data_IF_258666668065
#
_entry.id   IF_258666668065
#
_cell.length_a   1.000
_cell.length_b   1.000
_cell.length_c   1.000
_cell.angle_alpha   90.00
_cell.angle_beta   90.00
_cell.angle_gamma   90.00
#
_symmetry.space_group_name_H-M   'P 1'
#
loop_
_entity.id
_entity.type
_entity.pdbx_description
1 polymer ?
#
# COMPACT_ATOMS: atom_id res chain seq x y z
N UNK A 1 17.15 13.69 15.55
CA UNK A 1 16.14 14.38 15.83
C UNK A 1 15.58 15.06 14.50
N UNK A 2 13.72 14.43 14.97
CA UNK A 2 12.88 14.61 13.82
C UNK A 2 12.89 15.83 14.09
N UNK A 3 12.79 16.62 12.81
CA UNK A 3 12.41 18.22 13.00
C UNK A 3 11.30 18.23 12.32
N UNK A 4 10.32 19.38 13.01
CA UNK A 4 9.05 19.13 12.52
C UNK A 4 8.39 20.98 12.01
N UNK A 5 7.88 20.97 11.22
CA UNK A 5 7.18 22.19 10.73
C UNK A 5 5.80 21.91 10.69
N UNK A 6 5.03 23.50 10.82
CA UNK A 6 4.06 23.17 10.54
C UNK A 6 3.63 24.28 8.53
N UNK A 7 2.56 23.64 8.66
CA UNK A 7 1.80 24.03 7.42
C UNK A 7 1.61 25.63 7.01
N UNK A 8 2.09 26.03 6.26
CA UNK A 8 1.92 27.79 5.52
C UNK A 8 -0.13 27.66 5.81
N UNK A 9 -0.96 27.03 5.19
CA UNK A 9 -1.92 26.99 5.07
C UNK A 9 -2.88 26.11 6.17
N UNK A 10 -2.67 25.26 6.63
CA UNK A 10 -3.95 24.94 7.32
C UNK A 10 -2.69 24.40 8.47
N UNK A 11 -1.38 24.65 8.66
CA UNK A 11 -0.89 24.77 9.95
C UNK A 11 -1.03 22.92 10.50
N UNK A 12 -1.35 21.98 9.99
CA UNK A 12 -0.96 21.11 10.57
C UNK A 12 0.90 20.82 10.53
N UNK A 13 0.74 19.92 11.67
CA UNK A 13 3.10 19.74 11.94
C UNK A 13 2.96 18.12 11.31
N UNK A 14 4.19 18.83 10.34
CA UNK A 14 4.44 17.66 9.19
C UNK A 14 5.88 17.47 9.50
N UNK A 15 6.27 16.04 9.59
CA UNK A 15 7.79 15.92 9.86
C UNK A 15 8.66 15.84 8.92
N UNK A 16 10.00 16.83 8.91
CA UNK A 16 10.44 17.00 7.94
C UNK A 16 11.85 15.97 7.76
N UNK A 17 12.06 15.29 6.94
CA UNK A 17 13.44 14.60 6.55
C UNK A 17 14.40 15.53 6.54
N UNK A 18 15.85 14.90 7.29
CA UNK A 18 16.78 15.86 7.46
C UNK A 18 17.67 16.23 5.32
N UNK A 19 17.34 17.63 5.71
CA UNK A 19 18.08 18.61 4.60
C UNK A 19 17.04 18.84 3.53
N UNK A 20 15.36 18.74 3.74
CA UNK A 20 14.44 19.14 3.28
C UNK A 20 14.04 21.12 3.31
N UNK A 21 14.28 21.22 2.24
CA UNK A 21 13.68 22.90 1.66
C UNK A 21 12.30 23.51 1.43
N UNK A 22 11.68 22.53 1.37
CA UNK A 22 10.66 22.92 0.66
C UNK A 22 9.57 21.04 1.74
N UNK A 23 8.49 21.17 2.06
CA UNK A 23 7.80 20.06 2.32
C UNK A 23 6.31 20.43 2.13
N UNK A 24 5.33 19.27 1.17
CA UNK A 24 4.13 19.45 0.72
C UNK A 24 3.17 19.10 1.85
N UNK A 25 2.27 20.00 2.34
CA UNK A 25 1.26 19.41 3.14
C UNK A 25 0.19 18.17 2.45
N UNK A 26 0.38 16.90 3.15
CA UNK A 26 -0.75 15.75 2.82
C UNK A 26 -2.13 16.25 3.26
N UNK A 27 -2.55 17.43 3.40
CA UNK A 27 -4.38 17.29 4.10
C UNK A 27 -4.21 18.82 2.98
N UNK A 28 -3.58 19.37 2.82
CA UNK A 28 -4.18 20.40 2.47
C UNK A 28 -3.50 20.91 0.72
N UNK A 29 -2.77 19.88 0.59
CA UNK A 29 -1.88 20.39 -0.65
C UNK A 29 -0.85 21.50 -1.06
N UNK A 30 -0.79 22.60 0.01
CA UNK A 30 -0.03 23.51 0.11
C UNK A 30 1.56 23.27 0.15
N UNK A 31 2.69 24.23 -0.41
CA UNK A 31 3.99 24.00 -0.16
C UNK A 31 4.11 25.02 0.95
N UNK A 32 4.77 24.39 1.83
CA UNK A 32 5.34 25.11 3.15
C UNK A 32 6.95 25.29 2.40
N UNK A 33 7.76 26.67 2.85
CA UNK A 33 9.07 26.52 2.67
C UNK A 33 9.40 26.35 3.94
N UNK A 34 10.80 25.76 4.26
CA UNK A 34 11.65 25.37 5.79
C UNK A 34 12.65 26.06 5.36
N UNK A 35 12.60 27.13 6.63
CA UNK A 35 13.19 28.31 6.62
C UNK A 35 14.43 27.94 7.48
N UNK A 36 15.44 27.84 6.47
CA UNK A 36 16.90 27.84 7.13
C UNK A 36 17.05 28.96 7.91
N UNK A 37 17.82 28.57 9.16
CA UNK A 37 18.72 30.02 9.88
C UNK A 37 19.13 30.58 9.36
N UNK A 38 19.31 31.15 8.20
CA UNK A 38 20.45 31.80 7.81
C UNK A 38 20.17 32.19 6.09
N UNK A 39 19.15 32.61 6.05
CA UNK A 39 19.16 33.54 4.60
C UNK A 39 17.82 34.33 4.28
N UNK A 40 17.88 35.23 3.81
CA UNK A 40 16.78 36.39 3.82
C UNK A 40 15.49 36.40 3.25
N UNK A 41 14.32 36.62 3.65
CA UNK A 41 12.88 36.34 2.72
C UNK A 41 12.81 36.85 2.09
N UNK A 42 12.29 35.83 0.78
CA UNK A 42 11.56 36.04 -0.16
C UNK A 42 10.09 35.74 -0.25
N UNK A 43 9.33 36.56 -0.65
CA UNK A 43 7.81 36.76 -1.06
C UNK A 43 8.12 36.11 -2.28
N UNK A 44 6.85 34.77 -2.26
CA UNK A 44 6.58 34.30 -2.94
C UNK A 44 4.77 34.77 -3.45
N UNK A 45 4.70 35.24 -4.44
CA UNK A 45 3.18 35.62 -4.96
C UNK A 45 2.64 34.33 -5.90
N UNK A 46 1.87 34.02 -6.06
CA UNK A 46 1.03 32.86 -7.29
C UNK A 46 0.87 33.62 -8.34
N UNK A 47 0.66 32.68 -9.35
CA UNK A 47 -0.01 33.46 -10.56
C UNK A 47 -1.74 33.01 -10.97
N UNK A 48 -2.30 34.44 -11.01
CA UNK A 48 -2.99 34.53 -11.11
C UNK A 48 -4.02 33.55 -12.56
N UNK A 49 -5.00 32.86 -12.44
CA UNK A 49 -6.31 32.05 -13.14
C UNK A 49 -6.94 33.07 -14.30
N UNK A 50 -6.68 32.89 -15.42
CA UNK A 50 -6.99 33.66 -16.74
C UNK A 50 -8.05 32.34 -16.55
N UNK A 51 -9.73 32.65 -16.57
CA UNK A 51 -10.80 32.14 -17.56
C UNK A 51 -11.42 32.49 -18.54
N UNK A 52 -11.34 31.50 -19.56
CA UNK A 52 -12.49 31.49 -20.96
C UNK A 52 -13.00 30.75 -21.08
N UNK A 53 -14.13 31.28 -20.66
CA UNK A 53 -15.66 29.78 -21.00
C UNK A 53 -15.78 29.43 -22.44
N UNK A 54 -16.27 28.60 -22.93
CA UNK A 54 -16.88 28.28 -23.93
C UNK A 54 -18.19 27.25 -23.35
N UNK A 55 -19.09 27.55 -23.70
CA UNK A 55 -20.53 27.03 -23.29
C UNK A 55 -20.75 25.62 -24.16
N UNK A 56 -21.59 24.81 -23.41
CA UNK A 56 -21.98 23.55 -24.05
C UNK A 56 -23.74 23.66 -23.97
N UNK A 57 -24.08 23.41 -24.74
CA UNK A 57 -26.12 23.66 -25.20
C UNK A 57 -26.54 22.87 -24.04
N UNK A 58 -27.71 23.33 -23.45
CA UNK A 58 -28.89 22.58 -22.56
C UNK A 58 -29.37 21.23 -23.18
N UNK A 59 -29.83 20.54 -22.48
CA UNK A 59 -30.07 19.32 -22.84
C UNK A 59 -32.17 19.82 -21.99
N UNK A 60 -32.98 18.96 -23.20
CA UNK A 60 -34.32 19.09 -23.21
C UNK A 60 -34.99 18.57 -22.16
N UNK A 61 -36.25 18.99 -21.65
CA UNK A 61 -37.12 18.82 -20.88
C UNK A 61 -38.26 17.62 -21.31
N UNK A 62 -38.71 17.26 -19.80
CA UNK A 62 -40.05 16.44 -20.09
C UNK A 62 -39.71 14.52 -20.35
N UNK A 63 -40.48 14.07 -19.48
CA UNK A 63 -42.04 13.73 -19.14
C UNK A 63 -41.15 12.74 -17.54
N UNK A 64 -42.42 13.19 -16.97
CA UNK A 64 -43.24 12.47 -15.58
C UNK A 64 -43.45 10.98 -15.47
N UNK A 65 -43.31 10.23 -14.79
CA UNK A 65 -44.53 9.21 -13.75
C UNK A 65 -44.17 9.55 -12.48
N UNK A 66 -45.24 9.93 -11.50
CA UNK A 66 -45.35 9.75 -10.18
C UNK A 66 -46.13 8.37 -9.46
N UNK A 67 -45.42 7.87 -8.77
CA UNK A 67 -46.64 7.22 -8.00
C UNK A 67 -45.82 7.08 -5.99
N UNK A 68 -46.84 7.57 -5.20
CA UNK A 68 -46.51 8.17 -3.95
C UNK A 68 -46.01 7.20 -3.36
N UNK A 69 -45.40 7.38 -1.74
CA UNK A 69 -46.22 7.17 -0.63
C UNK A 69 -46.58 5.95 0.06
N UNK A 70 -46.13 5.71 1.27
CA UNK A 70 -45.93 6.16 2.49
C UNK A 70 -45.16 5.03 3.36
N UNK A 71 -44.75 5.16 4.80
CA UNK A 71 -43.44 5.25 5.16
C UNK A 71 -43.19 4.10 6.53
N UNK A 72 -42.11 4.57 7.39
CA UNK A 72 -41.97 4.14 9.04
C UNK A 72 -40.79 3.11 8.68
N UNK A 73 -40.04 2.91 9.82
CA UNK A 73 -39.43 3.43 11.39
C UNK A 73 -38.66 3.81 11.49
N UNK A 74 -38.28 4.87 12.52
CA UNK A 74 -36.67 5.07 12.92
C UNK A 74 -36.71 4.00 14.33
N UNK A 75 -35.20 3.65 14.50
CA UNK A 75 -35.11 3.05 15.49
C UNK A 75 -33.31 3.66 16.24
N UNK A 76 -33.34 4.25 17.35
CA UNK A 76 -32.77 5.21 18.12
C UNK A 76 -31.38 4.22 18.76
N UNK A 77 -30.35 3.69 19.08
CA UNK A 77 -29.57 3.49 19.36
C UNK A 77 -28.81 4.10 20.95
N UNK A 78 -28.90 3.88 22.07
CA UNK A 78 -28.06 4.56 22.75
C UNK A 78 -28.13 3.54 23.93
N UNK A 79 -26.58 3.34 24.56
CA UNK A 79 -26.28 2.31 25.59
C UNK A 79 -26.26 2.40 27.07
N UNK A 80 -26.02 1.53 27.71
CA UNK A 80 -26.35 1.43 29.10
C UNK A 80 -24.93 0.80 29.86
N UNK A 81 -24.75 1.84 30.56
CA UNK A 81 -23.27 1.74 31.50
C UNK A 81 -23.24 0.72 32.45
N UNK A 82 -22.20 0.60 32.83
CA UNK A 82 -21.14 -0.42 34.40
C UNK A 82 -22.80 -0.26 35.84
N UNK A 83 -22.68 -1.61 36.07
CA UNK A 83 -23.23 -1.94 37.54
C UNK A 83 -22.51 -2.99 38.45
N UNK A 84 -21.71 -2.25 39.33
CA UNK A 84 -20.99 -3.50 40.29
C UNK A 84 -21.75 -4.23 41.57
N UNK A 85 -21.48 -5.15 42.00
CA UNK A 85 -21.51 -5.62 43.22
C UNK A 85 -21.73 -7.41 43.65
N UNK A 86 -20.87 -7.11 44.98
CA UNK A 86 -20.50 -8.44 46.03
C UNK A 86 -21.37 -9.77 45.93
N UNK A 87 -20.63 -10.75 46.88
CA UNK A 87 -20.55 -10.48 48.09
C UNK A 87 -19.45 -11.66 48.29
N UNK A 88 -18.20 -11.94 48.75
CA UNK A 88 -17.63 -12.87 50.10
C UNK A 88 -17.02 -14.05 50.38
N UNK A 89 -16.00 -14.43 50.24
CA UNK A 89 -15.91 -15.62 51.46
C UNK A 89 -14.66 -16.28 50.77
N UNK A 90 -13.26 -16.48 51.84
CA UNK A 90 -13.21 -16.42 53.44
C UNK A 90 -11.50 -16.88 53.45
N UNK A 91 -10.20 -16.31 54.36
CA UNK A 91 -9.81 -17.02 54.84
C UNK A 91 -8.21 -17.61 54.03
N UNK A 92 -6.88 -17.48 54.60
CA UNK A 92 -6.34 -16.71 55.79
C UNK A 92 -4.87 -16.89 55.56
N UNK A 93 -4.16 -15.80 55.90
CA UNK A 93 -2.67 -15.78 56.84
C UNK A 93 -1.79 -16.49 56.80
N UNK A 94 -0.55 -16.49 56.59
CA UNK A 94 0.34 -16.68 57.25
C UNK A 94 1.62 -15.80 56.76
N UNK A 95 2.74 -14.64 57.66
CA UNK A 95 3.29 -13.92 57.98
C UNK A 95 4.61 -14.38 58.25
N UNK A 96 5.60 -13.73 57.28
CA UNK A 96 7.36 -14.02 57.73
C UNK A 96 8.41 -12.81 57.24
N UNK A 97 8.72 -12.14 58.28
CA UNK A 97 9.75 -10.65 58.05
C UNK A 97 11.04 -10.97 57.50
N UNK A 98 11.15 -9.91 57.00
CA UNK A 98 12.86 -8.82 56.71
C UNK A 98 14.25 -9.83 56.77
N UNK A 99 15.07 -9.43 55.91
CA UNK A 99 15.99 -8.38 55.59
C UNK A 99 16.74 -8.21 54.71
N UNK A 100 17.26 -6.54 54.74
CA UNK A 100 17.53 -5.97 53.46
C UNK A 100 19.38 -6.22 53.83
N UNK A 101 19.89 -6.39 52.88
CA UNK A 101 21.54 -6.14 52.63
C UNK A 101 21.46 -5.62 51.05
N UNK A 102 22.51 -3.96 50.98
CA UNK A 102 22.40 -3.25 49.45
C UNK A 102 24.18 -4.21 49.45
N UNK A 103 23.88 -4.74 47.53
CA UNK A 103 24.92 -4.36 47.33
C UNK A 103 24.57 -3.68 45.89
N UNK A 104 25.28 -2.90 45.64
CA UNK A 104 25.44 -1.70 44.26
C UNK A 104 26.35 -3.14 43.16
N UNK A 105 25.38 -3.70 41.97
CA UNK A 105 26.17 -4.02 41.30
C UNK A 105 26.00 -3.20 39.87
N UNK A 106 26.41 -2.59 39.43
CA UNK A 106 27.00 -1.99 38.12
C UNK A 106 26.25 -2.61 37.45
N UNK A 107 25.16 -2.65 36.38
CA UNK A 107 25.10 -3.69 35.26
C UNK A 107 26.32 -2.64 34.31
N UNK A 108 27.26 -3.43 34.34
CA UNK A 108 28.21 -2.75 32.81
C UNK A 108 27.22 -2.67 31.24
N UNK A 109 27.08 -1.88 30.97
CA UNK A 109 26.00 -1.52 29.73
C UNK A 109 27.63 -2.06 28.36
N UNK A 110 27.67 -2.93 28.24
CA UNK A 110 27.58 -3.49 27.26
C UNK A 110 27.11 -4.59 26.40
N UNK A 111 25.81 -3.73 26.25
CA UNK A 111 24.73 -4.47 25.28
C UNK A 111 25.70 -3.96 24.15
N UNK A 112 26.61 -4.61 23.40
CA UNK A 112 26.82 -4.35 22.18
C UNK A 112 25.52 -5.04 21.71
N UNK A 113 24.66 -3.73 21.18
CA UNK A 113 24.09 -4.70 20.07
C UNK A 113 25.08 -4.76 18.81
N UNK A 114 25.11 -5.88 18.93
CA UNK A 114 25.55 -7.03 17.49
C UNK A 114 24.16 -7.12 16.92
N UNK A 115 23.99 -5.92 16.28
CA UNK A 115 22.98 -6.68 15.03
C UNK A 115 23.84 -7.72 14.60
N UNK A 116 23.32 -8.87 14.67
CA UNK A 116 23.65 -9.97 14.16
C UNK A 116 23.12 -9.67 12.33
N UNK A 117 24.13 -9.55 11.67
CA UNK A 117 23.98 -10.23 10.22
C UNK A 117 24.06 -11.55 10.51
N UNK A 118 22.37 -12.04 11.04
CA UNK A 118 22.05 -12.84 10.34
C UNK A 118 22.11 -13.69 8.99
N UNK A 119 22.36 -15.16 8.87
CA UNK A 119 21.65 -15.17 7.52
C UNK A 119 20.86 -14.47 6.58
N UNK A 120 21.22 -14.51 5.17
CA UNK A 120 20.29 -13.25 4.67
C UNK A 120 19.19 -14.00 4.41
N UNK A 121 18.31 -13.28 4.87
CA UNK A 121 16.96 -13.83 4.61
C UNK A 121 16.20 -14.63 2.99
N UNK A 122 15.59 -15.15 3.33
CA UNK A 122 14.73 -16.16 2.19
C UNK A 122 14.53 -15.12 1.08
N UNK A 123 14.74 -15.47 -0.07
CA UNK A 123 14.32 -14.72 -1.27
C UNK A 123 13.31 -15.44 -1.95
N UNK A 124 12.13 -14.79 -2.66
CA UNK A 124 11.28 -15.07 -3.54
C UNK A 124 10.53 -13.91 -4.35
N UNK A 125 10.62 -14.81 -5.42
CA UNK A 125 9.75 -13.92 -6.68
C UNK A 125 8.70 -14.09 -7.05
N UNK A 126 7.69 -13.55 -7.68
CA UNK A 126 6.50 -13.71 -9.04
C UNK A 126 6.77 -13.09 -9.92
N UNK A 127 6.32 -13.25 -11.01
CA UNK A 127 7.04 -12.93 -12.36
C UNK A 127 6.14 -13.23 -13.26
N UNK A 128 5.24 -12.23 -13.39
CA UNK A 128 4.08 -12.57 -13.98
C UNK A 128 3.92 -11.73 -15.68
N UNK A 129 3.77 -11.98 -17.21
CA UNK A 129 4.06 -11.52 -18.15
C UNK A 129 2.61 -11.45 -18.88
N UNK A 130 1.79 -10.85 -19.08
CA UNK A 130 0.84 -11.26 -19.84
C UNK A 130 0.40 -10.51 -21.38
N UNK A 131 0.59 -11.27 -22.47
CA UNK A 131 0.25 -10.74 -23.84
C UNK A 131 -0.78 -10.83 -24.50
N UNK A 132 -1.58 -11.51 -24.19
CA UNK A 132 -3.11 -11.57 -24.47
C UNK A 132 -3.40 -11.71 -25.76
N UNK A 133 -2.46 -12.93 -26.35
CA UNK A 133 -2.18 -13.23 -27.67
C UNK A 133 -3.52 -14.34 -28.12
N UNK A 134 -3.53 -13.43 -29.64
CA UNK A 134 -5.07 -13.62 -30.40
C UNK A 134 -6.03 -13.07 -30.07
N UNK A 135 -6.01 -12.09 -29.34
CA UNK A 135 -6.93 -11.13 -28.48
C UNK A 135 -7.02 -9.59 -29.72
N UNK A 136 -7.88 -8.45 -29.23
CA UNK A 136 -8.28 -7.48 -29.43
C UNK A 136 -7.09 -6.57 -28.68
N UNK A 137 -6.65 -7.46 -27.50
CA UNK A 137 -5.39 -6.61 -26.23
C UNK A 137 -4.34 -7.13 -26.41
N UNK A 138 -3.82 -7.79 -27.70
CA UNK A 138 -3.00 -8.01 -27.70
C UNK A 138 -1.40 -7.19 -27.27
N UNK A 139 -0.53 -7.36 -26.51
CA UNK A 139 0.99 -6.55 -26.12
C UNK A 139 2.05 -7.75 -26.79
N UNK A 140 2.56 -6.46 -27.14
CA UNK A 140 4.39 -7.03 -27.19
C UNK A 140 5.13 -6.86 -26.43
N UNK A 141 5.69 -7.57 -25.77
CA UNK A 141 6.85 -7.74 -25.29
C UNK A 141 6.95 -8.28 -23.45
N UNK A 142 5.48 -7.95 -23.19
CA UNK A 142 5.19 -8.55 -21.92
C UNK A 142 5.71 -9.96 -21.09
N UNK A 143 5.77 -10.28 -22.36
CA UNK A 143 5.94 -12.13 -21.80
C UNK A 143 8.20 -11.92 -22.11
N UNK A 144 8.63 -11.22 -22.72
CA UNK A 144 10.25 -10.84 -22.56
C UNK A 144 10.31 -9.94 -21.47
N UNK A 145 9.69 -9.09 -21.41
CA UNK A 145 9.94 -8.59 -19.87
C UNK A 145 9.90 -9.10 -18.66
N UNK A 146 8.80 -10.43 -18.36
CA UNK A 146 8.83 -11.48 -17.43
C UNK A 146 10.53 -12.50 -17.58
N UNK A 147 11.10 -12.68 -18.60
CA UNK A 147 11.83 -13.17 -19.22
C UNK A 147 12.98 -12.57 -18.52
N UNK A 148 13.05 -11.48 -18.76
CA UNK A 148 14.39 -10.44 -18.59
C UNK A 148 14.47 -10.47 -17.00
N UNK A 149 13.64 -10.11 -16.13
CA UNK A 149 13.60 -9.75 -15.36
C UNK A 149 14.12 -10.54 -14.34
N UNK A 150 12.96 -12.37 -14.48
CA UNK A 150 13.59 -13.73 -14.02
C UNK A 150 14.97 -13.87 -14.59
N UNK A 151 15.73 -13.34 -15.50
CA UNK A 151 17.48 -13.55 -15.89
C UNK A 151 18.15 -12.50 -14.89
N UNK A 152 17.74 -11.38 -14.97
CA UNK A 152 18.25 -10.19 -14.11
C UNK A 152 17.87 -10.92 -12.42
N UNK A 153 16.84 -11.50 -11.93
CA UNK A 153 16.94 -11.50 -10.38
C UNK A 153 17.81 -12.67 -9.94
N UNK A 154 17.81 -13.91 -11.30
CA UNK A 154 18.78 -15.04 -10.86
C UNK A 154 20.57 -14.67 -11.39
N UNK A 155 20.73 -13.50 -12.28
CA UNK A 155 22.24 -13.62 -12.38
C UNK A 155 22.30 -12.36 -11.63
N UNK A 156 21.70 -11.31 -11.04
CA UNK A 156 22.54 -10.14 -10.41
C UNK A 156 21.63 -10.01 -8.91
N UNK A 157 20.96 -11.18 -8.63
CA UNK A 157 20.24 -10.78 -7.39
C UNK A 157 20.66 -12.24 -7.08
N UNK A 158 21.21 -13.27 -7.57
CA UNK A 158 21.30 -14.45 -6.94
C UNK A 158 19.87 -15.08 -6.36
N UNK A 159 18.58 -14.95 -7.03
CA UNK A 159 17.66 -15.83 -6.56
C UNK A 159 17.92 -17.12 -7.43
N UNK A 160 17.07 -18.05 -6.79
CA UNK A 160 17.31 -20.05 -7.53
C UNK A 160 16.24 -19.92 -7.86
N UNK A 161 16.13 -20.81 -9.04
CA UNK A 161 14.76 -21.14 -9.82
C UNK A 161 13.25 -21.42 -9.33
N UNK A 162 13.63 -22.64 -7.91
CA UNK A 162 12.82 -22.91 -7.08
C UNK A 162 12.28 -21.47 -6.08
N UNK A 163 12.79 -20.49 -6.18
CA UNK A 163 12.52 -19.20 -4.87
C UNK A 163 11.38 -18.43 -6.70
N UNK A 164 11.30 -18.68 -7.91
CA UNK A 164 10.73 -18.02 -9.00
C UNK A 164 9.63 -18.60 -9.12
N UNK A 165 8.40 -18.26 -9.09
CA UNK A 165 7.11 -18.35 -9.46
C UNK A 165 6.93 -17.53 -10.97
N UNK A 166 6.97 -17.86 -11.75
CA UNK A 166 6.73 -17.50 -13.58
C UNK A 166 5.06 -17.65 -13.83
N UNK A 167 4.90 -16.76 -14.05
CA UNK A 167 3.32 -16.87 -15.01
C UNK A 167 3.14 -15.79 -16.57
N UNK A 168 3.14 -17.10 -17.58
CA UNK A 168 2.95 -16.53 -18.70
C UNK A 168 2.26 -17.60 -19.85
N UNK A 169 1.66 -17.07 -20.79
CA UNK A 169 0.57 -17.49 -21.80
C UNK A 169 1.67 -18.78 -22.26
N UNK A 170 2.48 -19.28 -22.59
CA UNK A 170 4.18 -19.69 -22.98
C UNK A 170 4.48 -20.87 -22.15
N UNK A 171 4.15 -21.04 -20.50
CA UNK A 171 3.96 -22.17 -20.00
C UNK A 171 3.16 -22.90 -20.33
N UNK A 172 4.34 -24.19 -20.35
CA UNK A 172 3.23 -25.78 -20.38
C UNK A 172 2.36 -26.10 -19.34
N UNK A 173 2.55 -25.66 -17.98
CA UNK A 173 1.97 -25.84 -16.29
C UNK A 173 0.66 -25.28 -16.61
N UNK A 174 -0.56 -25.70 -16.75
CA UNK A 174 -1.60 -24.52 -16.64
C UNK A 174 -1.74 -23.99 -15.40
N UNK A 175 -0.98 -24.15 -14.16
CA UNK A 175 -1.14 -23.67 -12.97
C UNK A 175 -0.12 -22.31 -12.96
N UNK A 176 0.53 -22.68 -14.00
CA UNK A 176 1.72 -21.15 -14.48
C UNK A 176 1.09 -20.06 -15.46
N UNK A 177 -0.32 -20.78 -16.12
CA UNK A 177 -1.18 -19.60 -17.20
C UNK A 177 -1.61 -18.30 -16.23
N UNK A 178 -1.06 -17.23 -16.78
CA UNK A 178 -1.84 -15.97 -15.59
C UNK A 178 -3.12 -14.93 -15.73
N UNK A 179 -4.22 -16.90 -15.59
CA UNK A 179 -5.51 -16.30 -14.78
C UNK A 179 -5.37 -15.49 -13.83
N UNK A 180 -6.57 -14.86 -13.42
CA UNK A 180 -7.18 -14.29 -12.61
C UNK A 180 -6.96 -15.09 -10.50
N UNK A 181 -7.28 -16.63 -11.24
CA UNK A 181 -6.92 -17.27 -9.47
C UNK A 181 -5.99 -17.55 -9.75
N UNK A 182 -4.66 -18.15 -10.46
CA UNK A 182 -3.58 -18.31 -10.29
C UNK A 182 -2.53 -17.44 -10.16
N UNK A 183 -2.98 -15.90 -10.76
CA UNK A 183 -2.44 -14.81 -10.36
C UNK A 183 -2.59 -14.42 -8.80
N UNK A 184 -3.77 -14.67 -7.83
CA UNK A 184 -4.15 -14.63 -6.61
C UNK A 184 -3.28 -15.49 -5.51
N UNK A 185 -3.37 -16.87 -6.21
CA UNK A 185 -2.42 -18.03 -5.70
C UNK A 185 -1.08 -17.82 -5.98
N UNK A 186 -0.46 -17.04 -7.07
CA UNK A 186 0.88 -16.88 -6.36
C UNK A 186 1.19 -15.70 -5.87
N UNK A 187 0.36 -14.51 -5.44
CA UNK A 187 0.65 -13.41 -4.44
C UNK A 187 0.27 -13.39 -3.11
N UNK A 188 -0.35 -14.67 -3.30
CA UNK A 188 -0.41 -15.38 -1.79
C UNK A 188 0.77 -16.42 -0.79
N UNK A 189 1.34 -16.91 -1.87
CA UNK A 189 2.36 -17.97 -2.15
C UNK A 189 3.52 -17.34 -1.98
N UNK A 190 3.86 -16.09 -2.74
CA UNK A 190 4.89 -14.68 -1.97
C UNK A 190 5.12 -14.26 -1.30
N UNK A 191 3.65 -14.29 -0.20
CA UNK A 191 3.73 -13.68 1.13
C UNK A 191 3.40 -14.63 2.69
N UNK A 192 3.65 -16.13 1.92
CA UNK A 192 3.46 -17.19 2.64
C UNK A 192 4.91 -17.98 3.16
N UNK A 193 4.33 -17.56 4.84
CA UNK A 193 5.57 -18.13 5.73
C UNK A 193 6.86 -17.17 5.77
N UNK A 194 6.34 -15.89 4.95
CA UNK A 194 7.62 -14.49 5.40
C UNK A 194 8.08 -14.33 6.76
N UNK A 195 9.35 -13.87 6.90
CA UNK A 195 10.23 -13.66 8.68
C UNK A 195 10.86 -12.53 8.02
N UNK A 196 10.97 -12.08 9.31
CA UNK A 196 11.96 -10.33 8.64
C UNK A 196 12.95 -10.40 8.36
N UNK A 197 13.63 -9.81 7.81
CA UNK A 197 14.94 -10.20 6.94
C UNK A 197 14.96 -10.92 5.27
N UNK A 198 13.60 -11.43 4.95
CA UNK A 198 12.73 -12.23 3.64
C UNK A 198 13.05 -11.10 2.66
N UNK A 199 13.38 -11.04 1.58
CA UNK A 199 13.47 -10.09 0.27
C UNK A 199 12.85 -10.77 -0.47
N UNK A 200 10.85 -9.98 -1.02
CA UNK A 200 10.30 -10.57 -1.88
C UNK A 200 10.79 -9.81 -3.10
N UNK A 201 10.21 -10.29 -4.40
CA UNK A 201 9.63 -9.23 -5.73
C UNK A 201 8.14 -9.80 -6.18
N UNK A 202 7.95 -8.89 -6.11
CA UNK A 202 6.46 -8.92 -7.27
C UNK A 202 6.73 -8.01 -8.63
N UNK A 203 6.94 -8.80 -9.67
CA UNK A 203 6.70 -8.18 -11.06
C UNK A 203 5.33 -8.42 -11.93
N UNK A 204 4.91 -7.68 -12.57
CA UNK A 204 3.88 -7.23 -13.34
C UNK A 204 4.13 -6.67 -14.42
N UNK A 205 3.89 -7.17 -15.57
CA UNK A 205 4.15 -6.21 -17.21
C UNK A 205 2.75 -7.25 -17.93
N UNK A 206 1.83 -6.11 -18.37
CA UNK A 206 0.65 -6.64 -19.19
C UNK A 206 -0.30 -5.34 -19.51
N UNK A 207 -1.68 -5.20 -19.24
CA UNK A 207 -2.42 -4.28 -19.31
C UNK A 207 -2.78 -4.17 -17.60
N UNK A 208 -2.74 -2.68 -17.79
CA UNK A 208 -3.48 -2.27 -16.69
C UNK A 208 -4.50 -0.89 -16.88
N UNK A 209 -5.79 -1.17 -16.21
CA UNK A 209 -7.27 -1.10 -16.20
C UNK A 209 -7.30 0.32 -15.03
N UNK A 210 -8.43 1.15 -15.43
CA UNK A 210 -9.16 1.81 -14.02
C UNK A 210 -10.89 1.24 -14.07
N UNK A 211 -10.84 0.96 -13.10
CA UNK A 211 -12.64 0.58 -12.73
C UNK A 211 -13.17 1.37 -11.81
N UNK A 212 -14.69 1.75 -12.33
CA UNK A 212 -15.45 3.34 -11.03
C UNK A 212 -15.17 2.60 -9.29
N UNK A 213 -14.93 3.19 -9.22
CA UNK A 213 -14.80 3.03 -7.45
C UNK A 213 -16.17 3.26 -7.22
N UNK A 214 -16.54 2.20 -6.19
CA UNK A 214 -17.87 1.81 -5.48
C UNK A 214 -18.11 2.27 -4.18
N UNK A 215 -17.08 1.94 -3.53
CA UNK A 215 -16.75 2.30 -2.01
C UNK A 215 -16.47 3.52 -1.56
N UNK A 216 -15.94 4.79 -2.12
CA UNK A 216 -15.72 6.33 -2.09
C UNK A 216 -14.38 6.20 -1.63
N UNK A 217 -13.37 5.52 -1.49
CA UNK A 217 -12.07 5.75 -0.72
C UNK A 217 -11.20 5.98 -1.41
N UNK A 218 -11.07 6.23 -2.65
CA UNK A 218 -10.43 6.78 -3.94
C UNK A 218 -10.72 8.45 -4.55
N UNK A 219 -9.70 9.05 -4.63
CA UNK A 219 -10.41 10.66 -4.37
C UNK A 219 -10.19 10.81 -5.89
N UNK A 220 -9.93 10.30 -6.73
CA UNK A 220 -10.27 10.82 -8.37
C UNK A 220 -11.37 9.32 -8.68
N UNK A 221 -11.95 8.80 -7.60
CA UNK A 221 -12.72 7.68 -8.02
C UNK A 221 -12.94 6.85 -9.00
N UNK A 222 -11.67 6.22 -9.27
CA UNK A 222 -11.44 5.21 -10.17
C UNK A 222 -10.46 3.86 -9.23
N UNK A 223 -10.39 2.51 -8.85
CA UNK A 223 -9.69 1.56 -8.83
C UNK A 223 -8.90 1.14 -10.22
N UNK A 224 -7.17 1.51 -9.79
CA UNK A 224 -6.46 0.74 -10.50
C UNK A 224 -6.65 -0.62 -10.81
N UNK A 225 -6.55 -0.97 -12.08
CA UNK A 225 -6.67 -2.89 -11.45
C UNK A 225 -5.38 -3.40 -12.77
N UNK A 226 -4.78 -4.45 -12.61
CA UNK A 226 -4.17 -5.45 -13.37
C UNK A 226 -5.44 -6.41 -13.52
N UNK A 227 -4.81 -6.28 -15.15
CA UNK A 227 -5.84 -7.08 -15.98
C UNK A 227 -5.57 -8.77 -16.25
N UNK A 228 -6.12 -9.61 -15.59
CA UNK A 228 -5.82 -11.06 -16.25
C UNK A 228 -5.37 -11.71 -17.33
N UNK A 229 -5.53 -12.56 -17.69
CA UNK A 229 -6.11 -13.51 -18.86
C UNK A 229 -6.81 -13.22 -19.41
N UNK A 230 -7.42 -13.82 -18.14
CA UNK A 230 -9.03 -14.13 -18.91
C UNK A 230 -10.04 -13.34 -17.89
N UNK A 231 -9.65 -11.69 -18.18
CA UNK A 231 -10.41 -10.79 -17.19
C UNK A 231 -11.51 -10.12 -17.86
N UNK A 232 -11.78 -10.53 -19.37
CA UNK A 232 -13.01 -10.60 -20.16
C UNK A 232 -14.33 -11.69 -19.26
N UNK A 233 -13.84 -12.66 -18.75
CA UNK A 233 -14.94 -13.12 -18.06
C UNK A 233 -15.19 -13.72 -16.75
N UNK A 234 -13.84 -13.09 -15.79
CA UNK A 234 -13.83 -12.92 -14.53
C UNK A 234 -13.28 -12.04 -13.80
N UNK A 235 -12.88 -10.97 -14.47
CA UNK A 235 -12.98 -9.85 -14.07
C UNK A 235 -11.60 -9.09 -14.03
N UNK A 236 -11.35 -7.87 -13.96
CA UNK A 236 -9.79 -7.75 -13.40
C UNK A 236 -9.75 -7.78 -11.75
N UNK A 237 -8.39 -7.86 -11.65
CA UNK A 237 -7.67 -7.97 -9.84
C UNK A 237 -7.55 -6.01 -9.59
N UNK A 238 -7.74 -5.24 -8.87
CA UNK A 238 -8.49 -4.04 -7.84
C UNK A 238 -7.33 -3.69 -7.42
N UNK A 239 -6.47 -2.98 -7.18
CA UNK A 239 -5.68 -2.14 -6.23
C UNK A 239 -5.83 -3.08 -4.52
N UNK A 240 -7.21 -2.66 -4.28
CA UNK A 240 -7.68 -2.72 -2.82
C UNK A 240 -7.17 -4.45 -2.49
N UNK A 241 -7.24 -5.03 -3.52
CA UNK A 241 -7.44 -7.15 -3.29
C UNK A 241 -5.88 -6.94 -3.71
N UNK A 242 -5.04 -6.05 -4.29
CA UNK A 242 -3.33 -7.10 -4.37
C UNK A 242 -2.72 -6.05 -3.16
N UNK A 243 -3.27 -4.76 -2.77
CA UNK A 243 -2.80 -4.24 -1.30
C UNK A 243 -3.11 -5.54 -0.44
N UNK A 244 -4.48 -6.03 -0.08
CA UNK A 244 -4.98 -7.16 0.90
C UNK A 244 -3.81 -7.77 0.43
N UNK A 245 -3.89 -8.67 -0.17
CA UNK A 245 -2.88 -9.77 -0.47
C UNK A 245 -1.20 -9.66 -0.38
N UNK A 246 -0.71 -8.33 -0.38
CA UNK A 246 0.47 -8.12 -0.36
C UNK A 246 1.23 -7.30 0.62
N UNK A 247 0.13 -6.15 0.51
CA UNK A 247 0.60 -5.05 1.46
C UNK A 247 0.35 -5.50 3.00
N UNK A 248 -0.73 -5.09 3.28
CA UNK A 248 -1.49 -6.06 4.78
C UNK A 248 -1.10 -6.41 5.16
N UNK A 249 -0.87 -8.10 4.97
CA UNK A 249 0.05 -9.18 5.75
C UNK A 249 1.44 -8.94 5.80
N UNK A 250 2.16 -8.02 5.04
CA UNK A 250 3.50 -8.20 5.06
C UNK A 250 3.96 -7.97 6.35
N UNK A 251 4.82 -9.14 7.08
CA UNK A 251 5.47 -8.46 8.42
C UNK A 251 6.36 -7.68 8.47
N UNK A 252 6.65 -7.14 9.51
CA UNK A 252 7.59 -6.13 9.81
C UNK A 252 8.70 -6.62 9.68
N UNK A 253 9.96 -5.97 9.00
CA UNK A 253 11.00 -6.59 8.60
C UNK A 253 11.46 -6.89 7.24
N UNK A 254 10.39 -7.63 6.89
CA UNK A 254 10.26 -8.24 5.25
C UNK A 254 9.88 -6.95 4.33
N UNK A 255 10.90 -7.12 3.11
CA UNK A 255 11.25 -6.15 2.13
C UNK A 255 10.33 -6.69 0.70
N UNK A 256 9.48 -5.82 0.70
CA UNK A 256 8.70 -6.35 -0.89
C UNK A 256 9.12 -5.04 -1.75
N UNK A 257 9.38 -5.56 -2.78
CA UNK A 257 9.75 -4.44 -4.11
C UNK A 257 8.97 -5.12 -5.38
N UNK A 258 7.66 -3.89 -5.31
CA UNK A 258 6.95 -4.24 -6.44
C UNK A 258 7.33 -3.35 -7.92
N UNK A 259 7.70 -4.13 -9.12
CA UNK A 259 7.68 -3.20 -10.01
C UNK A 259 6.47 -3.56 -11.03
N UNK A 260 5.80 -2.54 -11.88
CA UNK A 260 4.61 -2.19 -11.99
C UNK A 260 4.64 -1.84 -13.53
N UNK A 261 4.68 -2.63 -14.70
CA UNK A 261 5.06 -2.04 -16.38
C UNK A 261 3.30 -2.19 -16.65
N UNK A 262 2.89 -1.18 -16.36
CA UNK A 262 1.48 -1.48 -16.90
C UNK A 262 0.92 0.34 -16.67
N UNK A 263 0.09 0.34 -17.60
CA UNK A 263 -0.74 1.60 -17.46
C UNK A 263 -1.89 1.84 -16.05
N UNK A 264 -2.06 3.41 -15.66
CA UNK A 264 -2.56 3.20 -14.56
C UNK A 264 -1.91 2.51 -13.73
N UNK A 265 -0.99 2.34 -13.54
CA UNK A 265 0.06 1.56 -12.26
C UNK A 265 0.30 2.76 -11.17
N UNK A 266 0.07 3.88 -10.70
CA UNK A 266 0.68 4.59 -10.11
C UNK A 266 0.81 4.08 -8.44
N UNK A 267 -0.78 3.86 -8.44
CA UNK A 267 -1.65 3.69 -7.06
C UNK A 267 -2.06 1.76 -6.61
N UNK A 268 -1.58 1.17 -7.85
CA UNK A 268 -2.44 0.11 -7.56
C UNK A 268 -1.66 -0.55 -6.25
N UNK A 269 -1.16 -0.32 -5.47
CA UNK A 269 -0.93 -1.04 -4.15
C UNK A 269 -1.12 -0.18 -2.97
N UNK A 270 -2.02 1.03 -3.24
CA UNK A 270 -2.63 1.89 -2.25
C UNK A 270 -1.33 2.27 -1.05
N UNK A 271 -0.11 2.84 -1.93
CA UNK A 271 1.03 2.99 -0.61
C UNK A 271 0.69 4.57 -0.34
N UNK A 272 0.65 4.92 1.16
CA UNK A 272 0.51 6.33 1.49
C UNK A 272 1.33 6.79 0.91
N UNK A 273 2.60 6.37 0.48
CA UNK A 273 3.27 7.28 0.15
C UNK A 273 3.92 7.68 -1.08
N UNK A 274 3.95 8.26 -1.65
CA UNK A 274 4.39 8.14 -3.02
C UNK A 274 5.75 9.38 -3.82
N UNK A 275 6.74 8.76 -3.93
CA UNK A 275 8.11 9.71 -4.41
C UNK A 275 7.98 9.76 -6.32
N UNK A 276 7.94 10.98 -6.68
CA UNK A 276 7.90 11.07 -8.34
C UNK A 276 9.37 11.91 -8.41
N UNK A 277 9.83 10.89 -9.70
CA UNK A 277 11.07 11.15 -10.28
C UNK A 277 10.99 12.03 -10.88
N UNK A 278 11.75 13.59 -11.39
CA UNK A 278 11.71 14.69 -12.05
C UNK A 278 12.46 13.58 -13.62
N UNK A 279 11.79 13.32 -14.37
CA UNK A 279 12.82 12.98 -15.72
C UNK A 279 13.16 14.34 -16.47
#
# INVERSE_FOLDING_TARGET
>A
MSLFVNCSSCQTQLALPPGAKLIRCSVCNAITPVADSNSPSFNYVPPQSGFSQQQAPPPSQNISASFGLTPSKSFNYVPPQSGFGLMQHSGSFNYGQQQQQQQQVFPSLTQSNSFSYGAPGRKKAVIIGVSYKNTRHELKGCINDAKFMKHLLMTKFWFTEDQIVMLTEEEIDRSRIPTGRNMRQAMAWLIEGCQPGDSLVFHFSGHGSRQRNYNGDEIDGYDETLCPLDFETEGMIVDDEINAKLVKPLPYGVKLHAIIDACHSGTVLDLPNLCRMKR
#
